data_IF_474575984576
#
_entry.id   IF_474575984576
#
_cell.length_a   1.000
_cell.length_b   1.000
_cell.length_c   1.000
_cell.angle_alpha   90.00
_cell.angle_beta   90.00
_cell.angle_gamma   90.00
#
_symmetry.space_group_name_H-M   'P 1'
#
loop_
_entity.id
_entity.type
_entity.pdbx_description
1 polymer ?
#
# COMPACT_ATOMS: atom_id res chain seq x y z
N UNK A 1 -33.43 -35.13 -25.98
CA UNK A 1 -34.65 -35.47 -24.44
C UNK A 1 -33.34 -35.98 -23.50
N UNK A 2 -32.91 -35.13 -22.70
CA UNK A 2 -33.40 -34.72 -21.64
C UNK A 2 -31.75 -34.05 -21.20
N UNK A 3 -31.15 -32.90 -20.93
CA UNK A 3 -30.90 -31.69 -20.11
C UNK A 3 -31.07 -31.87 -19.07
N UNK A 4 -29.61 -31.40 -18.39
CA UNK A 4 -29.76 -30.60 -16.84
C UNK A 4 -29.15 -31.63 -15.92
N UNK A 5 -27.93 -31.56 -15.64
CA UNK A 5 -27.29 -31.86 -14.41
C UNK A 5 -26.99 -30.41 -13.68
N UNK A 6 -27.74 -30.23 -12.25
CA UNK A 6 -28.46 -29.25 -11.95
C UNK A 6 -27.06 -28.50 -11.22
N UNK A 7 -26.18 -27.27 -11.20
CA UNK A 7 -26.08 -26.62 -9.93
C UNK A 7 -25.04 -27.15 -9.31
N UNK A 8 -23.32 -26.82 -10.06
CA UNK A 8 -22.29 -26.52 -9.10
C UNK A 8 -22.66 -25.59 -7.59
N UNK A 9 -22.72 -25.93 -6.85
CA UNK A 9 -23.00 -25.55 -5.29
C UNK A 9 -21.94 -24.29 -4.90
N UNK A 10 -21.80 -23.50 -5.39
CA UNK A 10 -21.45 -22.24 -4.66
C UNK A 10 -21.52 -22.05 -2.99
N UNK A 11 -20.50 -21.80 -2.48
CA UNK A 11 -20.31 -21.09 -1.18
C UNK A 11 -20.16 -21.87 0.22
N UNK A 12 -18.27 -22.09 0.13
CA UNK A 12 -17.82 -21.86 1.78
C UNK A 12 -16.41 -21.52 1.41
N UNK A 13 -15.68 -20.64 0.32
CA UNK A 13 -14.45 -20.91 0.47
C UNK A 13 -14.26 -19.45 -0.18
N UNK A 14 -15.07 -18.98 -0.43
CA UNK A 14 -14.59 -16.67 -0.70
C UNK A 14 -14.64 -15.91 0.74
N UNK A 15 -14.19 -15.92 2.25
CA UNK A 15 -13.73 -15.17 2.46
C UNK A 15 -12.49 -15.38 3.09
N UNK A 16 -11.25 -16.20 2.35
CA UNK A 16 -9.85 -16.04 2.44
C UNK A 16 -8.85 -15.42 1.54
N UNK A 17 -9.59 -15.02 0.54
CA UNK A 17 -9.14 -14.68 -0.41
C UNK A 17 -8.53 -12.86 -0.83
N UNK A 18 -9.63 -12.21 -0.09
CA UNK A 18 -9.78 -11.19 0.26
C UNK A 18 -8.59 -10.16 0.63
N UNK A 19 -8.14 -11.27 1.93
CA UNK A 19 -6.97 -10.71 3.17
C UNK A 19 -5.71 -10.55 2.77
N UNK A 20 -5.30 -11.78 1.90
CA UNK A 20 -3.88 -12.33 0.97
C UNK A 20 -3.41 -11.43 0.22
N UNK A 21 -4.90 -11.13 -0.72
CA UNK A 21 -4.73 -9.95 -1.95
C UNK A 21 -4.51 -8.54 -1.47
N UNK A 22 -5.10 -8.35 -0.23
CA UNK A 22 -4.91 -6.65 0.26
C UNK A 22 -3.65 -6.72 0.93
N UNK A 23 -2.95 -7.73 1.19
CA UNK A 23 -1.85 -7.53 2.05
C UNK A 23 -0.74 -7.75 1.11
N UNK A 24 -0.61 -8.62 -0.24
CA UNK A 24 -0.05 -8.82 -0.89
C UNK A 24 0.26 -7.28 -1.73
N UNK A 25 -0.87 -6.63 -1.96
CA UNK A 25 -1.70 -5.43 -2.56
C UNK A 25 -0.10 -4.36 -1.95
N UNK A 26 -0.79 -4.30 -0.18
CA UNK A 26 -0.16 -3.43 0.62
C UNK A 26 1.85 -3.58 0.34
N UNK A 27 2.63 -4.70 0.51
CA UNK A 27 3.69 -4.92 0.15
C UNK A 27 4.42 -4.85 -1.17
N UNK A 28 3.47 -4.87 -2.04
CA UNK A 28 3.99 -4.19 -3.34
C UNK A 28 4.22 -2.86 -3.64
N UNK A 29 3.21 -2.09 -2.98
CA UNK A 29 3.12 -0.75 -2.87
C UNK A 29 4.26 0.23 -1.98
N UNK A 30 4.51 -0.64 -0.77
CA UNK A 30 6.05 -0.12 0.64
C UNK A 30 6.72 -0.22 -0.65
N UNK A 31 7.04 -1.53 -1.60
CA UNK A 31 8.39 -1.72 -2.42
C UNK A 31 8.50 -0.21 -3.21
N UNK A 32 7.43 -0.21 -4.20
CA UNK A 32 7.54 1.07 -4.75
C UNK A 32 7.39 1.96 -4.35
N UNK A 33 7.00 3.07 -3.30
CA UNK A 33 6.99 3.75 -2.97
C UNK A 33 8.69 3.72 -1.91
N UNK A 34 9.22 2.92 -1.46
CA UNK A 34 10.83 2.45 -1.18
C UNK A 34 11.44 2.51 -1.87
N UNK A 35 11.40 2.12 -3.25
CA UNK A 35 12.46 2.36 -4.23
C UNK A 35 12.43 3.69 -4.89
N UNK A 36 10.95 4.71 -5.30
CA UNK A 36 10.88 5.74 -5.63
C UNK A 36 11.79 6.91 -4.43
N UNK A 37 11.88 6.71 -3.28
CA UNK A 37 12.67 7.21 -2.16
C UNK A 37 13.98 6.86 -2.31
N UNK A 38 14.62 5.59 -2.53
CA UNK A 38 15.64 5.29 -3.11
C UNK A 38 16.42 6.12 -4.12
N UNK A 39 15.65 6.08 -5.17
CA UNK A 39 16.13 6.72 -6.56
C UNK A 39 16.47 8.43 -6.40
N UNK A 40 15.38 9.19 -5.85
CA UNK A 40 15.27 10.56 -4.94
C UNK A 40 16.01 10.81 -3.89
N UNK A 41 17.24 10.74 -3.19
CA UNK A 41 17.50 10.65 -1.88
C UNK A 41 16.74 12.24 -1.29
N UNK A 42 16.38 13.78 -2.21
CA UNK A 42 16.23 14.56 -1.89
C UNK A 42 14.43 14.52 -1.85
N UNK A 43 13.58 13.63 -2.13
CA UNK A 43 11.98 13.34 -2.09
C UNK A 43 11.88 13.89 -0.97
N UNK A 44 10.56 14.84 -0.58
CA UNK A 44 9.96 15.46 0.51
C UNK A 44 8.43 15.63 -0.35
N UNK A 45 7.40 14.79 0.14
CA UNK A 45 6.06 14.18 -0.12
C UNK A 45 5.51 14.79 1.25
N UNK A 46 3.99 15.35 1.42
CA UNK A 46 2.77 15.66 2.03
C UNK A 46 2.17 14.39 1.89
N UNK A 47 0.92 14.01 2.80
CA UNK A 47 0.80 12.93 2.40
C UNK A 47 -0.67 13.43 1.26
N UNK A 48 -1.14 14.84 1.28
CA UNK A 48 -1.87 15.04 0.32
C UNK A 48 -1.10 14.03 -1.01
N UNK A 49 -0.01 14.85 -1.18
CA UNK A 49 0.88 14.52 -2.17
C UNK A 49 1.04 13.39 -2.51
N UNK A 50 1.26 12.08 -1.41
CA UNK A 50 1.53 11.04 -1.77
C UNK A 50 0.24 10.08 -2.60
N UNK A 51 -0.83 10.86 -1.81
CA UNK A 51 -2.23 10.14 -2.57
C UNK A 51 -2.59 10.67 -3.90
N UNK A 52 -2.21 11.94 -4.24
CA UNK A 52 -1.92 12.37 -5.62
C UNK A 52 -1.21 11.45 -6.96
N UNK A 53 0.15 11.41 -6.37
CA UNK A 53 1.44 10.96 -6.71
C UNK A 53 0.91 9.47 -7.11
N UNK A 54 0.81 8.65 -6.07
CA UNK A 54 0.24 7.34 -6.92
C UNK A 54 -1.01 6.73 -6.74
N UNK A 55 -2.48 7.68 -6.60
CA UNK A 55 -3.25 7.32 -6.31
C UNK A 55 -4.24 6.63 -5.43
N UNK A 56 -3.73 6.72 -4.49
CA UNK A 56 -3.93 6.12 -3.35
C UNK A 56 -5.02 7.01 -2.19
N UNK A 57 -6.28 6.09 -1.56
CA UNK A 57 -6.98 6.75 -1.44
C UNK A 57 -6.55 6.56 0.47
N UNK A 58 -6.92 7.97 1.44
CA UNK A 58 -6.34 8.70 2.81
C UNK A 58 -6.00 7.34 3.36
N UNK A 59 -6.60 6.23 4.09
CA UNK A 59 -6.67 5.11 4.54
C UNK A 59 -5.51 4.64 4.52
N UNK A 60 -5.43 4.25 3.26
CA UNK A 60 -4.17 3.30 2.65
C UNK A 60 -2.98 4.03 1.84
N UNK A 61 -3.00 5.21 2.40
CA UNK A 61 -1.77 6.37 2.19
C UNK A 61 -1.59 6.60 3.45
N UNK A 62 -1.99 6.48 4.41
CA UNK A 62 -1.71 6.86 5.45
C UNK A 62 -0.93 5.62 6.48
N UNK A 63 -1.58 4.19 6.03
CA UNK A 63 -1.27 3.16 6.29
C UNK A 63 0.28 2.71 5.85
N UNK A 64 0.43 3.29 4.50
CA UNK A 64 1.46 3.04 4.16
C UNK A 64 2.80 3.75 4.43
N UNK A 65 2.63 4.91 5.10
CA UNK A 65 3.28 6.21 5.61
C UNK A 65 3.83 5.53 6.77
N UNK A 66 2.81 5.21 7.64
CA UNK A 66 2.81 5.04 8.83
C UNK A 66 3.77 3.77 9.21
N UNK A 67 3.64 3.19 8.38
CA UNK A 67 4.66 1.92 7.70
C UNK A 67 6.17 1.62 8.00
N UNK A 68 6.09 2.82 6.99
CA UNK A 68 7.84 3.46 6.73
C UNK A 68 8.06 4.08 7.91
N UNK A 69 7.66 5.21 8.20
CA UNK A 69 8.48 5.61 9.83
C UNK A 69 8.19 4.61 10.92
N UNK A 70 7.31 3.36 10.83
CA UNK A 70 7.87 2.60 12.14
C UNK A 70 9.37 2.37 12.01
N UNK A 71 9.23 1.54 10.90
CA UNK A 71 10.74 0.84 10.47
C UNK A 71 12.05 1.88 10.57
N UNK A 72 11.91 3.02 10.16
CA UNK A 72 12.45 4.60 10.36
C UNK A 72 12.97 4.91 9.04
N UNK A 73 12.58 4.00 8.02
CA UNK A 73 12.98 4.75 6.49
C UNK A 73 12.43 5.77 5.96
N UNK A 74 11.63 6.45 6.89
CA UNK A 74 11.20 7.88 6.40
C UNK A 74 11.09 8.63 7.70
N UNK A 75 11.20 9.96 7.86
CA UNK A 75 10.67 10.65 9.01
C UNK A 75 9.90 11.68 8.39
N UNK A 76 9.19 12.34 9.64
CA UNK A 76 8.07 13.43 9.36
C UNK A 76 9.16 14.58 9.61
N UNK A 77 9.50 15.71 8.87
CA UNK A 77 9.94 17.04 8.87
C UNK A 77 8.42 17.63 9.65
N UNK A 78 8.89 18.65 10.24
CA UNK A 78 8.08 19.84 11.08
C UNK A 78 6.63 20.57 10.04
N UNK A 79 7.40 20.76 8.91
CA UNK A 79 5.96 20.60 7.92
C UNK A 79 5.10 19.89 7.42
N UNK A 80 5.47 18.70 7.72
CA UNK A 80 4.16 17.87 7.73
C UNK A 80 4.96 16.65 6.59
N UNK A 81 5.57 16.94 5.88
CA UNK A 81 6.43 16.06 5.23
C UNK A 81 7.18 15.42 5.00
N UNK A 82 7.20 13.96 4.35
CA UNK A 82 7.93 12.67 4.64
C UNK A 82 8.83 12.59 3.72
N UNK A 83 9.81 12.03 4.25
CA UNK A 83 11.47 12.45 3.60
C UNK A 83 12.32 11.12 4.52
N UNK A 84 12.95 10.53 3.28
CA UNK A 84 14.34 9.59 3.74
C UNK A 84 14.49 10.08 4.84
N UNK A 85 15.06 8.74 6.10
CA UNK A 85 15.96 8.92 6.87
C UNK A 85 17.39 8.88 6.20
N UNK A 86 18.11 9.57 5.65
CA UNK A 86 19.25 9.33 5.31
C UNK A 86 19.75 8.75 6.25
N UNK A 87 20.82 7.38 6.33
CA UNK A 87 21.50 6.72 7.43
C UNK A 87 22.72 7.50 7.89
N UNK A 88 22.32 8.64 9.11
CA UNK A 88 23.81 9.39 9.69
C UNK A 88 24.81 8.11 10.04
#
# INVERSE_FOLDING_TARGET
>A
MNRLAAGWKMTAAQENVDMLTTDAHITDWLQLIRAEYLEMPGLRLTESQVQRLWGLDPATSQALLAALLDVKFLKRTRHGAYMRTDVS
#
